data_IF_807905554420
#
_entry.id   IF_807905554420
#
_cell.length_a   1.000
_cell.length_b   1.000
_cell.length_c   1.000
_cell.angle_alpha   90.00
_cell.angle_beta   90.00
_cell.angle_gamma   90.00
#
_symmetry.space_group_name_H-M   'P 1'
#
loop_
_entity.id
_entity.type
_entity.pdbx_description
1 polymer ?
#
# COMPACT_ATOMS: atom_id res chain seq x y z
N UNK A 1 8.04 9.17 -0.09
CA UNK A 1 9.17 8.16 -0.50
C UNK A 1 9.20 8.98 -1.86
N UNK A 2 10.61 9.00 -1.88
CA UNK A 2 11.28 9.23 -2.83
C UNK A 2 11.62 7.92 -3.51
N UNK A 3 10.98 7.24 -4.22
CA UNK A 3 11.45 6.05 -5.19
C UNK A 3 12.88 6.59 -5.73
N UNK A 4 14.16 5.35 -5.08
CA UNK A 4 15.66 5.82 -5.40
C UNK A 4 15.76 5.44 -7.29
N UNK A 5 15.37 6.46 -7.65
CA UNK A 5 15.33 6.80 -9.53
C UNK A 5 14.96 5.78 -10.55
N UNK A 6 14.23 4.59 -9.58
CA UNK A 6 13.52 3.38 -10.59
C UNK A 6 12.11 4.02 -11.40
N UNK A 7 11.67 5.37 -10.63
CA UNK A 7 9.90 5.75 -11.21
C UNK A 7 10.58 7.28 -11.14
N UNK A 8 11.01 7.96 -12.14
CA UNK A 8 10.91 9.38 -11.54
C UNK A 8 9.64 10.20 -12.30
N UNK A 9 8.66 8.86 -12.32
CA UNK A 9 7.16 10.04 -12.15
C UNK A 9 6.21 9.12 -11.15
N UNK A 10 5.87 9.48 -10.23
CA UNK A 10 4.96 8.95 -9.40
C UNK A 10 3.48 9.70 -9.25
N UNK A 11 2.40 9.16 -9.23
CA UNK A 11 1.06 9.39 -9.19
C UNK A 11 0.75 8.28 -8.36
N UNK A 12 -0.13 9.35 -6.85
CA UNK A 12 -0.53 8.98 -6.14
C UNK A 12 -1.81 9.26 -5.94
N UNK A 13 -3.17 8.41 -6.17
CA UNK A 13 -4.05 8.72 -6.21
C UNK A 13 -5.54 8.24 -4.39
N UNK A 14 -5.61 8.76 -3.52
CA UNK A 14 -6.38 8.32 -2.91
C UNK A 14 -8.39 8.38 -3.40
N UNK A 15 -8.57 6.69 -3.55
CA UNK A 15 -9.80 6.60 -3.95
C UNK A 15 -11.10 7.06 -3.08
N UNK A 16 -10.83 7.24 -1.85
CA UNK A 16 -12.01 7.80 -0.68
C UNK A 16 -11.84 8.71 -0.86
N UNK A 17 -10.89 9.67 -1.21
CA UNK A 17 -10.57 11.10 -1.08
C UNK A 17 -11.16 11.48 -2.65
N UNK A 18 -11.19 10.60 -3.24
CA UNK A 18 -11.75 11.14 -4.56
C UNK A 18 -13.71 10.41 -4.74
N UNK A 19 -13.91 9.97 -3.81
CA UNK A 19 -14.92 9.24 -3.76
C UNK A 19 -15.88 10.49 -3.07
N UNK A 20 -15.28 11.29 -2.53
CA UNK A 20 -15.78 11.99 -1.32
C UNK A 20 -15.83 14.09 -1.96
N UNK A 21 -15.02 13.81 -2.99
CA UNK A 21 -14.75 14.65 -3.98
C UNK A 21 -14.94 14.56 -5.30
N UNK A 22 -14.11 15.00 -6.29
CA UNK A 22 -14.33 15.24 -7.35
C UNK A 22 -15.25 14.08 -8.48
N UNK A 23 -14.78 12.88 -7.93
CA UNK A 23 -15.40 11.64 -8.21
C UNK A 23 -14.69 11.20 -9.66
N UNK A 24 -13.54 11.60 -9.72
CA UNK A 24 -13.12 11.45 -11.32
C UNK A 24 -13.22 9.76 -11.62
N UNK A 25 -13.22 9.14 -10.57
CA UNK A 25 -12.71 7.57 -10.83
C UNK A 25 -13.88 6.88 -10.94
N UNK A 26 -15.41 7.37 -10.48
CA UNK A 26 -16.42 6.73 -10.17
C UNK A 26 -16.99 6.05 -11.73
N UNK A 27 -16.87 6.18 -12.36
CA UNK A 27 -17.05 5.95 -13.92
C UNK A 27 -16.21 5.55 -14.47
N UNK A 28 -15.25 5.03 -14.56
CA UNK A 28 -13.51 4.53 -14.64
C UNK A 28 -13.52 2.70 -14.39
N UNK A 29 -14.99 2.54 -15.57
CA UNK A 29 -15.45 0.92 -15.43
C UNK A 29 -14.45 0.29 -16.61
N UNK A 30 -13.69 0.98 -17.91
CA UNK A 30 -12.84 0.61 -18.69
C UNK A 30 -11.59 1.69 -18.33
N UNK A 31 -10.30 0.61 -19.07
CA UNK A 31 -8.99 1.00 -18.82
C UNK A 31 -8.99 2.66 -19.55
N UNK A 32 -9.86 2.86 -21.08
CA UNK A 32 -9.79 3.92 -21.45
C UNK A 32 -10.40 5.07 -20.36
N UNK A 33 -11.62 5.00 -19.77
CA UNK A 33 -12.15 5.78 -18.98
C UNK A 33 -10.94 6.00 -17.67
N UNK A 34 -10.36 4.81 -17.26
CA UNK A 34 -9.32 5.38 -15.60
C UNK A 34 -8.34 6.53 -16.34
N UNK A 35 -7.51 5.64 -17.49
CA UNK A 35 -6.28 6.50 -18.47
C UNK A 35 -7.30 7.82 -18.05
N UNK A 36 -8.25 8.18 -18.31
CA UNK A 36 -8.85 9.68 -18.78
C UNK A 36 -8.66 10.53 -17.16
N UNK A 37 -9.36 9.44 -16.57
CA UNK A 37 -10.08 10.16 -14.88
C UNK A 37 -8.15 10.33 -14.59
N UNK A 38 -7.09 9.19 -15.00
CA UNK A 38 -5.37 9.67 -13.92
C UNK A 38 -4.74 10.96 -15.09
N UNK A 39 -5.42 10.95 -16.24
CA UNK A 39 -5.02 12.48 -17.08
C UNK A 39 -5.23 13.66 -16.46
N UNK A 40 -6.75 13.75 -15.70
CA UNK A 40 -6.45 14.98 -15.22
C UNK A 40 -5.76 15.15 -13.66
N UNK A 41 -5.74 13.86 -12.79
CA UNK A 41 -4.67 14.06 -11.75
C UNK A 41 -3.37 14.14 -12.15
N UNK A 42 -2.82 13.40 -13.18
CA UNK A 42 -1.44 13.67 -13.19
C UNK A 42 -0.72 14.71 -13.87
N UNK A 43 -1.75 15.05 -14.93
CA UNK A 43 -1.20 15.91 -16.00
C UNK A 43 0.06 15.49 -16.90
N UNK A 44 1.00 16.57 -16.74
CA UNK A 44 2.61 15.95 -17.34
C UNK A 44 3.24 14.48 -16.53
N UNK A 45 2.93 14.74 -15.86
CA UNK A 45 3.76 13.45 -15.01
C UNK A 45 3.49 11.52 -16.10
N UNK A 46 2.19 11.58 -16.58
CA UNK A 46 2.11 10.62 -17.69
C UNK A 46 3.11 10.07 -18.78
N UNK A 47 3.76 9.32 -18.34
CA UNK A 47 4.90 9.11 -19.52
C UNK A 47 5.05 7.47 -19.91
N UNK A 48 5.73 7.17 -19.61
CA UNK A 48 5.83 5.30 -19.76
C UNK A 48 6.25 4.62 -18.87
N UNK A 49 5.52 3.35 -19.31
CA UNK A 49 5.53 1.98 -18.00
C UNK A 49 7.20 2.02 -16.79
N UNK A 50 8.11 2.30 -17.67
CA UNK A 50 9.49 2.27 -17.01
C UNK A 50 9.83 3.53 -16.19
N UNK A 51 9.21 4.86 -16.33
CA UNK A 51 9.02 5.85 -15.44
C UNK A 51 8.36 6.32 -14.75
N UNK A 52 6.95 5.72 -14.68
CA UNK A 52 5.54 6.05 -13.84
C UNK A 52 5.26 5.08 -12.89
N UNK A 53 5.64 5.23 -11.82
CA UNK A 53 4.49 4.24 -10.98
C UNK A 53 3.59 4.75 -10.50
N UNK A 54 2.12 4.24 -10.47
CA UNK A 54 0.91 4.50 -9.96
C UNK A 54 0.51 4.14 -9.21
N UNK A 55 0.12 4.66 -7.84
CA UNK A 55 0.22 4.21 -6.71
C UNK A 55 -1.41 4.51 -6.37
N UNK A 56 -1.87 3.31 -5.93
CA UNK A 56 -3.82 3.55 -6.10
C UNK A 56 -4.03 2.93 -4.54
N UNK A 57 -4.46 4.19 -3.51
CA UNK A 57 -4.40 4.42 -1.93
C UNK A 57 -6.09 4.15 -2.16
N UNK A 58 -6.88 3.26 -0.70
CA UNK A 58 -7.66 2.55 -0.29
C UNK A 58 -8.79 2.34 -2.05
N UNK A 59 -8.16 1.64 -2.46
CA UNK A 59 -8.69 0.76 -3.90
C UNK A 59 -10.14 0.21 -3.75
N UNK A 60 -10.75 -0.35 -2.78
CA UNK A 60 -11.93 -0.82 -2.58
C UNK A 60 -12.82 0.28 -2.11
N UNK A 61 -13.01 1.48 -2.25
CA UNK A 61 -13.68 2.44 -2.14
C UNK A 61 -14.52 2.76 -3.44
N UNK A 62 -14.03 1.70 -4.51
CA UNK A 62 -14.51 1.58 -5.92
C UNK A 62 -14.40 0.32 -6.08
N UNK A 63 -15.44 -0.42 -6.13
CA UNK A 63 -15.57 -1.89 -6.27
C UNK A 63 -15.09 -2.64 -7.70
N UNK A 64 -15.85 -1.86 -8.62
CA UNK A 64 -15.22 -1.64 -10.18
C UNK A 64 -13.44 -1.87 -10.60
N UNK A 65 -13.14 -0.97 -9.33
CA UNK A 65 -11.30 -0.77 -9.86
C UNK A 65 -10.82 -2.30 -9.36
N UNK A 66 -11.13 -2.95 -8.21
CA UNK A 66 -10.86 -4.51 -7.73
C UNK A 66 -10.62 -4.87 -9.14
N UNK A 67 -11.71 -4.91 -10.15
CA UNK A 67 -11.61 -6.13 -11.03
C UNK A 67 -11.02 -4.93 -12.39
N UNK A 68 -11.00 -3.60 -12.50
CA UNK A 68 -10.17 -3.31 -13.24
C UNK A 68 -8.48 -3.32 -13.37
N UNK A 69 -8.23 -3.49 -12.28
CA UNK A 69 -6.56 -3.60 -12.03
C UNK A 69 -6.17 -5.02 -13.18
N UNK A 70 -6.83 -5.89 -12.84
CA UNK A 70 -6.06 -6.64 -14.00
C UNK A 70 -5.90 -6.20 -15.74
N UNK A 71 -7.07 -5.23 -16.11
CA UNK A 71 -6.89 -5.29 -17.41
C UNK A 71 -5.85 -4.06 -16.96
N UNK A 72 -5.66 -2.67 -16.29
CA UNK A 72 -4.44 -2.18 -16.28
C UNK A 72 -3.36 -3.13 -16.27
N UNK A 73 -3.51 -4.03 -15.55
CA UNK A 73 -1.77 -4.81 -15.44
C UNK A 73 -1.63 -5.56 -16.40
N UNK A 74 -2.60 -6.19 -17.52
CA UNK A 74 -2.71 -6.15 -18.55
C UNK A 74 -2.12 -5.91 -19.76
N UNK A 75 -2.85 -4.50 -19.93
CA UNK A 75 -2.38 -3.35 -20.51
C UNK A 75 -1.44 -3.11 -20.40
N UNK A 76 -0.73 -2.88 -19.41
CA UNK A 76 1.28 -2.84 -19.35
C UNK A 76 1.22 -1.37 -19.04
N UNK A 77 0.81 -0.07 -19.15
CA UNK A 77 0.97 1.32 -19.95
C UNK A 77 1.68 1.87 -18.65
N UNK A 78 1.73 1.33 -17.13
CA UNK A 78 2.43 2.10 -16.17
C UNK A 78 2.76 0.48 -15.73
N UNK A 79 3.25 1.05 -14.42
CA UNK A 79 3.48 -0.11 -12.92
C UNK A 79 2.74 0.31 -11.91
N UNK A 80 1.93 -0.94 -11.35
CA UNK A 80 0.46 -0.47 -9.94
C UNK A 80 1.38 -0.69 -9.30
N UNK A 81 1.11 -0.09 -7.92
CA UNK A 81 1.26 -0.43 -6.89
C UNK A 81 -0.20 -0.07 -5.78
N UNK A 82 -1.18 -1.10 -5.41
CA UNK A 82 -2.43 -0.69 -4.89
C UNK A 82 -3.06 -1.28 -3.02
N UNK A 83 -2.83 0.09 -2.39
CA UNK A 83 -2.98 -0.76 -1.05
C UNK A 83 -4.86 -0.31 -0.90
N UNK A 84 -5.46 -1.30 0.69
CA UNK A 84 -6.36 -0.96 0.77
C UNK A 84 -6.56 -1.92 2.07
N UNK A 85 -7.80 -1.58 2.92
CA UNK A 85 -8.07 -2.45 3.84
C UNK A 85 -8.90 -3.60 3.73
N UNK A 86 -8.17 -4.53 4.55
CA UNK A 86 -9.30 -6.05 3.55
C UNK A 86 -8.81 -6.68 2.38
N UNK A 87 -8.09 -6.26 1.56
CA UNK A 87 -8.05 -6.55 0.28
C UNK A 87 -7.59 -7.71 -0.08
N UNK A 88 -6.87 -8.54 0.98
CA UNK A 88 -6.75 -9.87 0.91
C UNK A 88 -8.19 -10.63 1.03
N UNK A 89 -9.41 -10.15 1.77
CA UNK A 89 -10.92 -10.62 1.65
C UNK A 89 -11.08 -10.45 0.44
N UNK A 90 -10.88 -9.25 0.20
CA UNK A 90 -12.42 -9.01 -0.96
C UNK A 90 -11.66 -9.36 -2.25
N UNK A 91 -10.23 -9.78 -2.68
CA UNK A 91 -9.72 -10.26 -3.70
C UNK A 91 -9.67 -11.69 -3.91
N UNK A 92 -10.03 -12.83 -2.44
CA UNK A 92 -10.26 -13.65 -2.48
C UNK A 92 -12.25 -14.02 -2.74
N UNK A 93 -12.78 -13.12 -2.65
CA UNK A 93 -13.93 -13.13 -3.48
C UNK A 93 -14.94 -12.74 -4.25
N UNK A 94 -13.53 -11.85 -5.17
CA UNK A 94 -13.28 -11.31 -6.64
C UNK A 94 -12.92 -13.03 -7.45
N UNK A 95 -13.75 -13.14 -8.49
CA UNK A 95 -13.17 -14.11 -8.87
C UNK A 95 -12.33 -14.04 -10.06
N UNK A 96 -12.29 -13.26 -10.62
CA UNK A 96 -11.55 -13.04 -11.54
C UNK A 96 -9.66 -12.60 -11.68
N UNK A 97 -9.45 -12.23 -10.13
CA UNK A 97 -7.73 -12.03 -10.20
C UNK A 97 -6.88 -13.42 -11.28
N UNK A 98 -6.58 -13.16 -11.91
CA UNK A 98 -5.19 -13.85 -12.71
C UNK A 98 -4.04 -14.20 -11.07
N UNK A 99 -4.09 -15.64 -10.96
CA UNK A 99 -2.77 -15.96 -9.90
C UNK A 99 -2.05 -15.61 -10.87
N UNK A 100 -0.78 -14.54 -10.45
CA UNK A 100 0.46 -14.75 -11.33
C UNK A 100 0.71 -13.09 -11.55
N UNK A 101 -0.54 -12.34 -11.54
CA UNK A 101 -0.22 -11.27 -12.19
C UNK A 101 0.08 -10.22 -10.72
N UNK A 102 -0.33 -10.96 -9.56
CA UNK A 102 -0.21 -9.60 -8.38
C UNK A 102 0.44 -10.22 -7.52
N UNK A 103 1.07 -9.81 -6.72
CA UNK A 103 2.22 -10.17 -5.71
C UNK A 103 1.43 -9.18 -4.51
N UNK A 104 0.71 -9.89 -3.61
CA UNK A 104 -0.06 -9.82 -2.49
C UNK A 104 1.37 -9.28 -1.85
N UNK A 105 1.39 -8.42 -0.71
CA UNK A 105 1.93 -7.95 0.01
C UNK A 105 1.19 -7.78 1.38
N UNK A 106 1.35 -8.21 3.12
CA UNK A 106 0.87 -7.89 3.76
C UNK A 106 1.89 -6.78 4.86
N UNK A 107 1.01 -5.99 5.40
CA UNK A 107 1.00 -4.79 6.02
C UNK A 107 0.54 -5.13 7.45
N UNK A 108 0.81 -5.57 8.53
CA UNK A 108 0.63 -4.86 9.32
C UNK A 108 1.03 -4.23 10.65
N UNK A 109 0.51 -4.15 11.68
CA UNK A 109 0.50 -3.01 12.66
C UNK A 109 2.08 -3.44 13.09
N UNK A 110 2.86 -2.06 13.97
CA UNK A 110 4.16 -2.49 14.57
C UNK A 110 3.57 -3.22 15.50
N UNK A 111 4.47 -4.51 15.55
CA UNK A 111 4.26 -5.43 16.75
C UNK A 111 4.95 -4.65 18.06
N UNK A 112 4.90 -5.36 18.81
CA UNK A 112 5.67 -4.54 20.35
C UNK A 112 7.29 -4.57 20.33
N UNK A 113 8.56 -4.98 19.58
CA UNK A 113 9.50 -4.73 19.46
C UNK A 113 9.76 -3.61 18.70
N UNK A 114 8.98 -3.59 17.51
CA UNK A 114 9.02 -2.07 16.82
C UNK A 114 8.23 -1.06 16.96
N UNK A 115 7.59 -1.56 17.79
CA UNK A 115 7.28 -0.22 18.55
C UNK A 115 7.97 0.70 19.76
N UNK A 116 8.89 -0.72 20.23
CA UNK A 116 9.55 -0.03 21.06
C UNK A 116 11.03 0.54 20.29
N UNK A 117 11.49 0.21 19.15
CA UNK A 117 12.30 0.90 18.14
C UNK A 117 11.91 2.17 17.60
N UNK A 118 10.28 2.37 17.57
CA UNK A 118 10.03 3.68 16.67
C UNK A 118 10.21 4.41 18.13
N UNK A 119 10.07 4.09 19.39
CA UNK A 119 10.06 4.86 20.45
C UNK A 119 11.67 5.19 20.99
N UNK A 120 12.61 4.77 20.58
CA UNK A 120 14.03 4.94 20.38
C UNK A 120 14.74 3.99 21.48
N UNK A 121 13.94 3.00 22.03
CA UNK A 121 14.66 1.72 22.76
C UNK A 121 15.54 1.00 22.29
N UNK A 122 16.78 0.90 22.69
CA UNK A 122 17.89 0.28 21.96
C UNK A 122 17.85 -1.14 22.05
N UNK A 123 18.21 -2.43 21.32
CA UNK A 123 18.20 -3.81 21.01
C UNK A 123 19.33 -4.41 21.82
N UNK A 124 19.65 -3.89 22.97
CA UNK A 124 20.08 -4.86 24.37
C UNK A 124 18.72 -4.34 24.81
N UNK A 125 18.30 -3.16 25.45
CA UNK A 125 16.96 -3.44 26.20
C UNK A 125 15.93 -4.73 25.73
N UNK A 126 15.67 -4.29 24.75
CA UNK A 126 14.54 -5.28 23.91
C UNK A 126 15.33 -6.84 23.76
N UNK A 127 16.45 -6.83 23.61
CA UNK A 127 16.96 -8.40 23.83
C UNK A 127 16.92 -9.02 25.30
N UNK A 128 16.98 -7.71 26.20
CA UNK A 128 17.17 -7.93 27.94
C UNK A 128 15.62 -8.43 28.17
N UNK A 129 14.64 -8.08 27.94
CA UNK A 129 13.03 -7.35 27.89
C UNK A 129 12.61 -9.04 27.71
N UNK A 130 13.09 -9.58 26.33
CA UNK A 130 12.77 -10.91 25.36
C UNK A 130 13.49 -11.87 26.79
N UNK A 131 14.54 -12.03 26.95
CA UNK A 131 14.81 -13.03 28.07
C UNK A 131 14.41 -13.01 29.10
N UNK A 132 14.05 -12.10 29.87
CA UNK A 132 12.90 -11.98 30.98
C UNK A 132 11.93 -12.12 30.80
N UNK A 133 11.14 -12.40 29.75
CA UNK A 133 10.30 -12.47 29.32
C UNK A 133 9.76 -14.49 29.16
N UNK A 134 11.06 -14.50 28.54
CA UNK A 134 11.22 -16.12 28.56
C UNK A 134 11.36 -17.23 29.79
N UNK A 135 12.25 -16.37 30.93
CA UNK A 135 12.76 -17.19 31.79
C UNK A 135 11.56 -16.79 33.21
N UNK A 136 11.02 -15.69 32.60
CA UNK A 136 9.88 -15.66 33.56
C UNK A 136 10.33 -15.03 35.03
N UNK A 137 11.19 -14.10 35.04
CA UNK A 137 12.12 -13.16 35.96
C UNK A 137 11.70 -11.49 35.54
N UNK A 138 12.21 -11.02 36.90
CA UNK A 138 11.72 -9.52 36.19
C UNK A 138 13.09 -8.59 35.66
N UNK A 139 12.57 -7.63 34.85
CA UNK A 139 13.74 -6.82 34.48
C UNK A 139 14.62 -5.79 35.48
N UNK A 140 15.44 -5.67 34.59
CA UNK A 140 16.24 -4.64 35.83
C UNK A 140 15.86 -3.68 36.09
N UNK A 141 15.61 -3.17 37.39
CA UNK A 141 15.09 -1.75 37.76
C UNK A 141 15.13 -0.40 36.99
N UNK A 142 16.69 -0.33 36.16
CA UNK A 142 16.92 0.87 35.57
C UNK A 142 15.84 0.75 34.49
N UNK A 143 15.77 -0.32 34.02
CA UNK A 143 15.05 -0.43 32.95
C UNK A 143 13.49 0.19 32.97
N UNK A 144 12.91 0.08 33.93
CA UNK A 144 11.44 1.07 34.62
C UNK A 144 11.97 2.43 34.50
N UNK A 145 12.77 2.84 34.57
CA UNK A 145 13.05 4.36 34.65
C UNK A 145 12.98 5.00 33.34
N UNK A 146 12.94 4.42 32.09
CA UNK A 146 12.88 5.45 30.60
C UNK A 146 11.30 4.91 30.30
#
# INVERSE_FOLDING_TARGET
MTSNGKFPNFIEINMEKDKQGDRLFAEAKTTENFYLALSVVAGDRMSDKKSTLVFIDEIQAYDHLLTLVKFLMEDGRFTYIASGSLLGVTLKKTQSIPIGSITPLHMYPLDFEEFLWANGVGRLVIEDLRRCFEERVSPNESIHRK
#
